data_IF_907517916070
#
_entry.id   IF_907517916070
#
_cell.length_a   1.000
_cell.length_b   1.000
_cell.length_c   1.000
_cell.angle_alpha   90.00
_cell.angle_beta   90.00
_cell.angle_gamma   90.00
#
_symmetry.space_group_name_H-M   'P 1'
#
loop_
_entity.id
_entity.type
_entity.pdbx_description
1 polymer ?
#
# COMPACT_ATOMS: atom_id res chain seq x y z
N UNK A 1 -54.23 -54.34 -80.75
CA UNK A 1 -54.19 -56.19 -80.03
C UNK A 1 -52.76 -55.60 -79.33
N UNK A 2 -52.11 -56.11 -78.48
CA UNK A 2 -51.27 -56.98 -77.93
C UNK A 2 -49.63 -56.20 -77.74
N UNK A 3 -49.19 -56.56 -76.65
CA UNK A 3 -47.80 -56.00 -76.53
C UNK A 3 -46.89 -56.68 -76.99
N UNK A 4 -45.72 -55.82 -77.26
CA UNK A 4 -44.24 -56.45 -76.20
C UNK A 4 -43.39 -55.39 -76.56
N UNK A 5 -42.27 -55.11 -75.20
CA UNK A 5 -41.19 -54.57 -75.51
C UNK A 5 -40.39 -55.80 -75.60
N UNK A 6 -38.76 -55.50 -76.40
CA UNK A 6 -37.83 -54.92 -75.05
C UNK A 6 -36.72 -54.02 -75.93
N UNK A 7 -35.84 -53.33 -75.19
CA UNK A 7 -34.16 -52.73 -75.17
C UNK A 7 -33.52 -53.01 -76.35
N UNK A 8 -32.78 -52.66 -76.61
CA UNK A 8 -31.28 -51.86 -75.40
C UNK A 8 -30.53 -50.69 -76.22
N UNK A 9 -30.11 -49.76 -75.33
CA UNK A 9 -28.52 -49.13 -75.54
C UNK A 9 -28.46 -47.97 -76.79
N UNK A 10 -28.04 -46.89 -76.37
CA UNK A 10 -26.81 -45.97 -75.83
C UNK A 10 -26.95 -44.48 -76.33
N UNK A 11 -26.43 -44.10 -75.24
CA UNK A 11 -26.44 -42.24 -75.61
C UNK A 11 -25.68 -41.68 -74.37
N UNK A 12 -24.39 -41.35 -74.72
CA UNK A 12 -23.53 -39.99 -73.42
C UNK A 12 -24.50 -38.95 -73.75
N UNK A 13 -24.48 -38.00 -72.22
CA UNK A 13 -24.38 -36.72 -72.07
C UNK A 13 -24.21 -36.29 -70.54
N UNK A 14 -23.30 -35.71 -70.51
CA UNK A 14 -22.74 -35.08 -69.35
C UNK A 14 -23.33 -34.44 -68.06
N UNK A 15 -23.23 -34.23 -66.90
CA UNK A 15 -23.23 -32.84 -66.49
C UNK A 15 -23.02 -32.89 -64.47
N UNK A 16 -21.31 -32.61 -64.50
CA UNK A 16 -21.30 -31.47 -63.30
C UNK A 16 -22.48 -31.60 -61.88
N UNK A 17 -21.42 -31.85 -60.83
CA UNK A 17 -21.45 -30.75 -59.49
C UNK A 17 -22.35 -31.85 -58.43
N UNK A 18 -21.54 -32.45 -57.61
CA UNK A 18 -21.80 -32.22 -56.12
C UNK A 18 -20.76 -32.45 -55.18
N UNK A 19 -19.74 -31.44 -55.30
CA UNK A 19 -18.71 -31.53 -54.09
C UNK A 19 -19.12 -29.31 -53.57
N UNK A 20 -20.44 -29.51 -52.96
CA UNK A 20 -20.62 -28.71 -51.82
C UNK A 20 -21.79 -28.50 -51.29
N UNK A 21 -21.84 -29.57 -50.04
CA UNK A 21 -22.60 -29.77 -48.66
C UNK A 21 -21.89 -29.77 -47.42
N UNK A 22 -20.52 -29.69 -47.21
CA UNK A 22 -20.08 -28.92 -45.98
C UNK A 22 -20.10 -27.77 -45.48
N UNK A 23 -19.52 -26.73 -46.41
CA UNK A 23 -19.42 -25.90 -46.35
C UNK A 23 -20.68 -24.52 -46.07
N UNK A 24 -21.95 -25.27 -46.07
CA UNK A 24 -23.07 -24.37 -45.78
C UNK A 24 -23.62 -24.26 -44.39
N UNK A 25 -23.06 -25.79 -43.80
CA UNK A 25 -23.47 -25.42 -42.27
C UNK A 25 -22.83 -24.42 -41.59
N UNK A 26 -21.61 -24.74 -41.40
CA UNK A 26 -20.18 -24.22 -41.12
C UNK A 26 -20.60 -22.61 -41.00
N UNK A 27 -20.96 -22.22 -42.25
CA UNK A 27 -21.27 -20.36 -42.70
C UNK A 27 -22.23 -19.80 -41.90
N UNK A 28 -23.83 -20.90 -41.73
CA UNK A 28 -24.98 -20.35 -40.53
C UNK A 28 -24.92 -20.59 -39.40
N UNK A 29 -23.60 -21.20 -38.53
CA UNK A 29 -23.21 -20.94 -37.38
C UNK A 29 -22.88 -19.84 -37.31
N UNK A 30 -21.94 -18.81 -38.11
CA UNK A 30 -20.60 -17.55 -38.16
C UNK A 30 -21.73 -16.41 -38.48
N UNK A 31 -22.95 -16.82 -38.39
CA UNK A 31 -24.22 -15.35 -38.70
C UNK A 31 -23.75 -14.51 -37.53
N UNK A 32 -23.48 -13.42 -37.30
CA UNK A 32 -23.32 -12.20 -36.73
C UNK A 32 -24.69 -11.61 -36.40
N UNK A 33 -25.48 -12.01 -35.70
CA UNK A 33 -26.58 -11.50 -34.88
C UNK A 33 -26.76 -10.51 -34.18
N UNK A 34 -28.02 -9.52 -33.97
CA UNK A 34 -27.70 -8.34 -32.85
C UNK A 34 -29.08 -8.77 -32.63
N UNK A 35 -29.49 -8.89 -30.56
CA UNK A 35 -30.53 -9.50 -30.25
C UNK A 35 -30.60 -8.15 -29.23
N UNK A 36 -32.29 -7.40 -29.75
CA UNK A 36 -32.52 -6.48 -28.48
C UNK A 36 -33.46 -6.63 -27.61
N UNK A 37 -33.09 -7.06 -26.41
CA UNK A 37 -34.23 -7.67 -25.72
C UNK A 37 -34.78 -6.21 -24.58
N UNK A 38 -36.13 -6.90 -24.78
CA UNK A 38 -36.90 -5.71 -23.66
C UNK A 38 -36.48 -5.78 -22.01
N UNK A 39 -36.20 -5.38 -21.26
CA UNK A 39 -36.19 -5.88 -19.64
C UNK A 39 -36.79 -4.85 -18.97
N UNK A 40 -37.43 -5.04 -17.72
CA UNK A 40 -37.67 -4.00 -17.08
C UNK A 40 -36.84 -3.29 -16.28
N UNK A 41 -37.91 -2.75 -15.08
CA UNK A 41 -36.67 -1.56 -14.28
C UNK A 41 -35.89 -2.25 -13.64
N UNK A 42 -34.42 -1.87 -13.59
CA UNK A 42 -33.23 -2.64 -12.78
C UNK A 42 -32.27 -1.25 -12.07
N UNK A 43 -31.83 -1.34 -11.25
CA UNK A 43 -30.99 -0.53 -11.03
C UNK A 43 -29.25 -1.33 -10.63
N UNK A 44 -29.27 -2.46 -10.60
CA UNK A 44 -28.42 -3.34 -10.31
C UNK A 44 -28.28 -4.54 -11.64
N UNK A 45 -26.60 -4.54 -11.87
CA UNK A 45 -26.24 -5.41 -13.06
C UNK A 45 -25.22 -6.86 -12.49
N UNK A 46 -25.63 -8.11 -12.49
CA UNK A 46 -25.03 -8.85 -12.44
C UNK A 46 -24.99 -9.91 -13.66
N UNK A 47 -23.56 -10.02 -13.91
CA UNK A 47 -22.88 -10.20 -15.62
C UNK A 47 -22.24 -11.71 -14.76
N UNK A 48 -22.55 -12.44 -15.45
CA UNK A 48 -22.09 -14.14 -14.80
C UNK A 48 -21.59 -14.94 -16.37
N UNK A 49 -20.43 -14.48 -16.89
CA UNK A 49 -19.78 -15.28 -17.79
C UNK A 49 -18.95 -14.64 -18.81
N UNK A 50 -18.01 -15.16 -19.94
CA UNK A 50 -16.84 -14.67 -20.40
C UNK A 50 -17.81 -13.58 -21.49
N UNK A 51 -18.45 -12.35 -21.14
CA UNK A 51 -18.97 -11.79 -21.84
C UNK A 51 -17.69 -10.52 -21.60
N UNK A 52 -18.28 -9.58 -22.87
CA UNK A 52 -17.66 -8.48 -23.29
C UNK A 52 -18.32 -7.77 -22.90
N UNK A 53 -18.53 -6.51 -21.45
CA UNK A 53 -19.73 -5.42 -21.63
C UNK A 53 -19.33 -4.20 -21.63
N UNK A 54 -20.61 -4.06 -22.38
CA UNK A 54 -20.50 -2.47 -22.34
C UNK A 54 -21.45 -1.64 -21.93
N UNK A 55 -21.47 -1.14 -20.08
CA UNK A 55 -22.63 -0.37 -19.69
C UNK A 55 -22.24 0.76 -19.72
N UNK A 56 -23.47 2.26 -19.79
CA UNK A 56 -23.80 3.57 -20.11
C UNK A 56 -24.61 3.85 -19.38
N UNK A 57 -24.44 4.43 -18.26
CA UNK A 57 -25.19 5.14 -16.62
C UNK A 57 -25.72 5.88 -17.34
N UNK A 58 -25.66 6.60 -18.80
CA UNK A 58 -26.60 7.99 -19.11
C UNK A 58 -27.66 7.23 -19.92
N UNK A 59 -27.30 6.15 -20.87
CA UNK A 59 -28.18 5.51 -21.81
C UNK A 59 -29.32 5.31 -21.42
N UNK A 60 -30.68 5.43 -22.06
CA UNK A 60 -31.97 5.12 -22.10
C UNK A 60 -31.96 3.44 -21.56
N UNK A 61 -32.91 2.88 -20.82
CA UNK A 61 -32.60 1.70 -20.47
C UNK A 61 -32.76 0.34 -21.83
N UNK A 62 -32.46 -0.51 -22.33
CA UNK A 62 -32.08 -0.72 -22.94
C UNK A 62 -30.68 -2.34 -22.73
N UNK A 63 -30.80 -3.52 -23.36
CA UNK A 63 -30.57 -4.37 -23.70
C UNK A 63 -29.94 -4.81 -25.34
N UNK A 64 -28.98 -5.01 -25.81
CA UNK A 64 -28.49 -5.29 -26.67
C UNK A 64 -27.46 -6.15 -26.60
N UNK A 65 -27.57 -7.17 -27.49
CA UNK A 65 -26.95 -8.49 -27.44
C UNK A 65 -26.01 -8.83 -29.04
N UNK A 66 -24.60 -8.85 -28.69
CA UNK A 66 -24.06 -9.16 -30.21
C UNK A 66 -22.87 -9.99 -30.68
N UNK A 67 -23.32 -10.98 -31.15
CA UNK A 67 -22.38 -12.21 -31.51
C UNK A 67 -22.82 -13.19 -32.27
N UNK A 68 -22.14 -14.35 -32.48
CA UNK A 68 -22.97 -15.73 -33.31
C UNK A 68 -24.46 -16.03 -32.35
N UNK A 69 -25.31 -16.35 -33.15
CA UNK A 69 -26.46 -16.39 -33.14
C UNK A 69 -26.60 -17.61 -32.05
N UNK A 70 -26.09 -18.76 -32.49
CA UNK A 70 -25.91 -19.82 -31.32
C UNK A 70 -25.83 -19.64 -30.07
N UNK A 71 -24.92 -18.48 -30.19
CA UNK A 71 -24.11 -18.10 -28.79
C UNK A 71 -25.23 -17.11 -27.75
N UNK A 72 -25.87 -16.55 -28.62
CA UNK A 72 -27.09 -15.15 -28.25
C UNK A 72 -28.04 -16.43 -27.56
N UNK A 73 -28.67 -17.39 -28.16
CA UNK A 73 -29.30 -18.31 -27.47
C UNK A 73 -29.03 -19.00 -26.02
N UNK A 74 -27.88 -19.07 -25.62
CA UNK A 74 -27.11 -19.75 -25.02
C UNK A 74 -27.21 -18.91 -23.97
N UNK A 75 -27.76 -17.63 -23.57
CA UNK A 75 -27.92 -16.45 -22.78
C UNK A 75 -29.18 -15.84 -22.23
N UNK A 76 -28.81 -16.12 -20.88
CA UNK A 76 -30.13 -16.01 -20.15
C UNK A 76 -29.95 -14.39 -19.75
N UNK A 77 -31.36 -13.59 -19.73
CA UNK A 77 -31.02 -12.04 -19.18
C UNK A 77 -32.52 -12.38 -18.72
N UNK A 78 -32.43 -11.99 -17.12
CA UNK A 78 -33.73 -11.84 -16.39
C UNK A 78 -33.60 -10.69 -15.40
N UNK A 79 -34.77 -10.04 -15.33
CA UNK A 79 -34.69 -9.17 -13.90
C UNK A 79 -35.15 -9.62 -13.05
N UNK A 80 -34.43 -10.01 -11.64
CA UNK A 80 -34.68 -10.24 -10.72
C UNK A 80 -34.87 -9.78 -9.74
N UNK A 81 -36.12 -9.22 -9.07
CA UNK A 81 -36.36 -7.96 -7.97
C UNK A 81 -36.10 -6.67 -8.95
N UNK A 82 -34.58 -6.36 -8.60
CA UNK A 82 -34.37 -4.97 -9.07
C UNK A 82 -32.44 -5.02 -9.81
N UNK A 83 -32.51 -6.44 -9.78
CA UNK A 83 -30.96 -6.34 -10.27
C UNK A 83 -31.64 -7.39 -12.06
N UNK A 84 -30.25 -6.99 -12.88
CA UNK A 84 -30.36 -7.30 -14.22
C UNK A 84 -29.55 -8.67 -14.45
N UNK A 85 -29.88 -9.66 -14.18
CA UNK A 85 -28.71 -10.97 -14.48
C UNK A 85 -29.01 -11.64 -15.99
N UNK A 86 -27.80 -11.42 -16.42
CA UNK A 86 -26.92 -11.96 -17.35
C UNK A 86 -26.09 -12.83 -17.53
N UNK A 87 -26.68 -14.00 -17.78
CA UNK A 87 -25.66 -15.39 -17.38
C UNK A 87 -26.04 -16.60 -18.86
N UNK A 88 -25.01 -17.58 -19.18
CA UNK A 88 -25.21 -18.34 -19.43
C UNK A 88 -26.21 -19.62 -19.20
N UNK A 89 -27.27 -20.19 -19.79
CA UNK A 89 -28.13 -21.02 -19.51
C UNK A 89 -28.00 -22.08 -18.95
N UNK A 90 -27.91 -23.08 -17.81
CA UNK A 90 -27.66 -23.81 -17.05
C UNK A 90 -27.59 -25.31 -18.06
N UNK A 91 -26.63 -25.74 -18.59
CA UNK A 91 -26.87 -27.17 -18.63
C UNK A 91 -25.92 -27.99 -17.47
N UNK A 92 -26.88 -29.04 -17.26
CA UNK A 92 -26.17 -30.16 -16.62
C UNK A 92 -25.49 -30.41 -17.46
N UNK A 93 -23.93 -30.61 -17.35
CA UNK A 93 -22.91 -30.89 -18.33
C UNK A 93 -21.54 -30.45 -18.39
N UNK A 94 -20.57 -30.96 -17.35
CA UNK A 94 -19.13 -29.85 -17.36
C UNK A 94 -19.00 -30.58 -19.07
N UNK A 95 -18.85 -29.41 -20.40
CA UNK A 95 -18.12 -29.75 -21.53
C UNK A 95 -17.11 -28.65 -21.70
N UNK A 96 -15.98 -29.38 -21.58
CA UNK A 96 -14.61 -28.70 -21.79
C UNK A 96 -14.31 -28.77 -23.75
N UNK A 97 -14.74 -27.61 -24.02
CA UNK A 97 -14.32 -27.61 -25.52
C UNK A 97 -12.75 -27.06 -25.55
N UNK A 98 -11.55 -27.44 -25.76
CA UNK A 98 -10.38 -27.52 -26.18
C UNK A 98 -10.45 -27.32 -28.20
N UNK A 99 -10.33 -26.22 -28.28
CA UNK A 99 -9.77 -25.76 -29.63
C UNK A 99 -10.80 -25.31 -30.58
N UNK A 100 -12.12 -24.44 -30.25
CA UNK A 100 -12.84 -23.30 -30.66
C UNK A 100 -12.43 -21.91 -30.15
N UNK A 101 -11.96 -21.23 -30.80
CA UNK A 101 -12.40 -19.52 -30.41
C UNK A 101 -13.87 -18.94 -30.44
N UNK A 102 -14.71 -19.05 -29.37
CA UNK A 102 -15.60 -18.48 -29.53
C UNK A 102 -15.46 -17.23 -29.84
N UNK A 103 -16.15 -16.45 -30.52
CA UNK A 103 -15.90 -14.91 -30.64
C UNK A 103 -16.81 -14.48 -29.62
N UNK A 104 -15.78 -13.68 -28.83
CA UNK A 104 -16.61 -13.10 -27.69
C UNK A 104 -18.21 -12.04 -28.12
N UNK A 105 -18.93 -12.37 -26.99
CA UNK A 105 -20.39 -11.83 -26.99
C UNK A 105 -20.11 -10.61 -26.43
N UNK A 106 -20.68 -9.50 -27.28
CA UNK A 106 -21.24 -8.13 -26.35
C UNK A 106 -22.46 -7.47 -26.30
N UNK A 107 -22.40 -7.71 -25.14
CA UNK A 107 -23.51 -7.28 -24.02
C UNK A 107 -23.48 -5.55 -23.84
N UNK A 108 -23.96 -5.06 -24.46
CA UNK A 108 -24.46 -3.11 -24.39
C UNK A 108 -25.79 -3.02 -23.07
N UNK A 109 -25.73 -2.29 -22.44
CA UNK A 109 -26.52 -2.13 -21.52
C UNK A 109 -26.84 -0.88 -21.30
N UNK A 110 -28.12 0.18 -21.13
CA UNK A 110 -28.04 1.38 -20.86
C UNK A 110 -28.70 1.21 -19.42
N UNK A 111 -28.50 1.85 -18.77
CA UNK A 111 -28.35 1.14 -16.88
C UNK A 111 -28.52 3.13 -16.20
N UNK A 112 -29.67 4.36 -16.60
CA UNK A 112 -29.54 5.55 -16.35
C UNK A 112 -29.78 5.47 -14.62
N UNK A 113 -29.86 4.48 -13.52
CA UNK A 113 -29.79 4.78 -11.75
C UNK A 113 -29.12 3.65 -11.84
N UNK A 114 -28.02 3.29 -12.26
CA UNK A 114 -26.96 2.01 -11.83
C UNK A 114 -26.10 2.62 -10.14
N UNK A 115 -26.61 1.34 -9.43
CA UNK A 115 -26.10 1.56 -7.75
C UNK A 115 -24.80 0.34 -7.82
N UNK A 116 -25.03 -0.56 -8.56
CA UNK A 116 -24.19 -1.68 -8.42
C UNK A 116 -23.97 -2.72 -9.40
N UNK A 117 -22.93 -3.11 -10.27
CA UNK A 117 -22.62 -3.91 -11.22
C UNK A 117 -21.66 -5.27 -10.63
N UNK A 118 -21.93 -5.82 -10.66
CA UNK A 118 -21.54 -7.39 -10.46
C UNK A 118 -20.77 -8.10 -12.03
N UNK A 119 -19.49 -8.70 -11.80
CA UNK A 119 -19.17 -9.28 -12.90
C UNK A 119 -18.53 -10.22 -12.39
N UNK A 120 -19.04 -11.92 -12.61
CA UNK A 120 -17.98 -13.09 -12.65
C UNK A 120 -18.06 -13.75 -13.52
N UNK A 121 -16.51 -13.15 -14.29
CA UNK A 121 -16.51 -14.28 -15.08
C UNK A 121 -14.47 -13.55 -16.11
N UNK A 122 -14.73 -14.03 -17.21
CA UNK A 122 -13.41 -13.77 -17.82
C UNK A 122 -13.50 -12.87 -18.87
N UNK A 123 -15.16 -12.44 -18.95
CA UNK A 123 -15.14 -10.80 -20.20
C UNK A 123 -14.73 -9.72 -18.96
N UNK A 124 -14.51 -8.61 -19.74
CA UNK A 124 -13.96 -7.68 -19.84
C UNK A 124 -14.94 -6.61 -19.89
N UNK A 125 -15.12 -5.18 -18.59
CA UNK A 125 -16.55 -4.62 -18.14
C UNK A 125 -16.27 -3.41 -18.34
N UNK A 126 -16.84 -2.76 -19.11
CA UNK A 126 -16.61 -1.14 -19.38
C UNK A 126 -17.50 -0.72 -18.87
N UNK A 127 -17.61 0.42 -18.07
CA UNK A 127 -19.26 0.94 -17.78
C UNK A 127 -18.46 2.76 -17.59
N UNK A 128 -19.06 3.45 -18.38
CA UNK A 128 -19.22 5.03 -18.68
C UNK A 128 -19.94 5.81 -18.43
N UNK A 129 -19.77 6.86 -17.93
CA UNK A 129 -20.82 7.88 -17.60
C UNK A 129 -21.34 7.85 -15.85
N UNK A 130 -20.79 6.66 -15.26
CA UNK A 130 -21.32 6.36 -13.87
C UNK A 130 -21.57 7.86 -13.05
N UNK A 131 -22.98 8.20 -12.53
CA UNK A 131 -23.14 9.35 -11.93
C UNK A 131 -23.99 8.67 -10.53
N UNK A 132 -24.36 9.46 -9.49
CA UNK A 132 -25.07 9.04 -8.59
C UNK A 132 -24.45 9.31 -6.99
N UNK A 133 -25.27 8.61 -6.22
CA UNK A 133 -24.87 9.29 -5.17
C UNK A 133 -24.04 7.85 -3.84
N UNK A 134 -24.55 6.63 -4.63
CA UNK A 134 -23.31 5.37 -4.41
C UNK A 134 -23.29 4.75 -4.97
N UNK A 135 -22.43 3.95 -5.31
CA UNK A 135 -21.83 3.07 -6.58
C UNK A 135 -21.04 2.21 -5.71
N UNK A 136 -21.66 0.55 -6.19
CA UNK A 136 -20.88 -0.83 -5.78
C UNK A 136 -19.98 -1.45 -6.84
N UNK A 137 -19.18 -1.56 -6.87
CA UNK A 137 -18.73 -2.29 -8.17
C UNK A 137 -18.03 -3.97 -7.53
N UNK A 138 -18.33 -4.99 -7.97
CA UNK A 138 -17.66 -6.17 -7.73
C UNK A 138 -17.45 -6.92 -8.79
N UNK A 139 -15.83 -7.12 -8.86
CA UNK A 139 -14.91 -8.09 -9.80
C UNK A 139 -14.55 -9.25 -9.29
N UNK A 140 -15.35 -10.65 -9.88
CA UNK A 140 -14.95 -12.01 -9.44
C UNK A 140 -14.57 -12.80 -11.20
N UNK A 141 -12.77 -13.16 -10.55
CA UNK A 141 -12.35 -13.90 -11.68
C UNK A 141 -11.25 -13.05 -12.29
N UNK A 142 -11.05 -13.38 -13.78
CA UNK A 142 -9.37 -13.01 -14.65
C UNK A 142 -10.23 -12.00 -15.23
N UNK A 143 -11.27 -11.06 -15.49
CA UNK A 143 -11.75 -10.34 -16.73
C UNK A 143 -11.21 -8.81 -15.74
N UNK A 144 -10.77 -7.55 -16.87
CA UNK A 144 -11.02 -6.64 -16.50
C UNK A 144 -12.42 -5.62 -16.25
N UNK A 145 -12.05 -4.43 -15.24
CA UNK A 145 -13.37 -3.97 -15.24
C UNK A 145 -12.65 -2.37 -15.51
N UNK A 146 -13.21 -1.61 -16.50
CA UNK A 146 -12.60 -0.05 -16.56
C UNK A 146 -14.32 0.89 -15.99
N UNK A 147 -13.99 1.82 -15.35
CA UNK A 147 -14.83 2.69 -14.82
C UNK A 147 -14.87 4.27 -14.81
N UNK A 148 -15.64 4.78 -15.68
CA UNK A 148 -15.89 6.74 -15.99
C UNK A 148 -16.88 7.22 -15.24
N UNK A 149 -16.63 8.10 -14.65
CA UNK A 149 -18.33 9.29 -14.30
C UNK A 149 -17.38 9.98 -12.73
N UNK A 150 -18.64 9.90 -12.28
CA UNK A 150 -18.60 11.00 -10.90
C UNK A 150 -19.48 10.57 -9.97
N UNK A 151 -19.21 9.99 -8.87
CA UNK A 151 -19.84 9.44 -7.80
C UNK A 151 -19.55 9.84 -6.48
N UNK A 152 -20.79 10.48 -5.76
CA UNK A 152 -20.20 10.50 -3.90
C UNK A 152 -19.96 9.38 -2.99
N UNK A 153 -20.16 8.42 -3.26
CA UNK A 153 -19.45 7.00 -2.85
C UNK A 153 -19.24 6.31 -3.29
N UNK A 154 -18.22 5.58 -4.01
CA UNK A 154 -17.87 4.15 -4.28
C UNK A 154 -17.19 3.31 -3.83
N UNK A 155 -17.61 1.68 -3.97
CA UNK A 155 -17.34 0.84 -3.22
C UNK A 155 -16.99 -0.34 -3.58
N UNK A 156 -15.41 -0.50 -4.01
CA UNK A 156 -14.73 -1.62 -5.03
C UNK A 156 -14.36 -2.75 -4.54
N UNK A 157 -14.99 -3.94 -4.74
CA UNK A 157 -14.31 -5.63 -4.74
C UNK A 157 -13.82 -6.00 -5.49
N UNK A 158 -12.57 -6.41 -5.36
CA UNK A 158 -11.93 -7.23 -6.35
C UNK A 158 -11.75 -8.67 -5.62
N UNK A 159 -11.69 -9.58 -6.62
CA UNK A 159 -11.31 -10.82 -6.19
C UNK A 159 -10.79 -11.57 -7.39
N UNK A 160 -9.62 -12.11 -7.75
CA UNK A 160 -9.04 -12.46 -8.98
C UNK A 160 -7.99 -12.00 -9.33
N UNK A 161 -7.71 -11.77 -10.64
CA UNK A 161 -6.42 -11.64 -11.01
C UNK A 161 -6.44 -10.77 -12.14
N UNK A 162 -8.26 -10.06 -12.63
CA UNK A 162 -8.45 -8.82 -13.32
C UNK A 162 -7.92 -7.62 -12.49
N UNK A 163 -7.69 -6.76 -13.47
CA UNK A 163 -7.47 -5.13 -13.02
C UNK A 163 -8.60 -4.09 -13.16
N UNK A 164 -8.46 -3.65 -12.35
CA UNK A 164 -9.70 -3.01 -12.02
C UNK A 164 -9.18 -0.99 -12.14
N UNK A 165 -9.27 -0.57 -13.41
CA UNK A 165 -9.08 1.05 -13.75
C UNK A 165 -10.51 2.05 -13.57
N UNK A 166 -10.10 2.65 -12.40
CA UNK A 166 -10.89 3.48 -12.16
C UNK A 166 -10.43 5.21 -12.17
N UNK A 167 -9.14 5.27 -13.05
CA UNK A 167 -8.52 6.74 -13.24
C UNK A 167 -9.51 7.81 -13.63
N UNK A 168 -10.81 7.28 -14.49
CA UNK A 168 -11.66 7.89 -14.63
C UNK A 168 -13.00 8.22 -14.21
N UNK A 169 -12.79 7.63 -12.84
CA UNK A 169 -13.90 7.84 -12.12
C UNK A 169 -14.10 8.86 -11.02
N UNK A 170 -14.22 9.64 -10.64
CA UNK A 170 -14.11 10.41 -9.87
C UNK A 170 -15.21 10.24 -8.64
N UNK A 171 -14.76 10.35 -7.17
CA UNK A 171 -15.32 9.92 -5.75
C UNK A 171 -15.09 10.75 -4.83
N UNK A 172 -16.27 11.35 -4.32
CA UNK A 172 -15.81 12.02 -3.20
C UNK A 172 -15.43 10.89 -2.05
N UNK A 173 -15.70 9.65 -1.91
CA UNK A 173 -15.23 8.61 -0.82
C UNK A 173 -14.73 7.48 -1.60
N UNK A 174 -13.98 6.75 -1.56
CA UNK A 174 -13.22 5.68 -2.04
C UNK A 174 -13.21 4.75 -1.20
N UNK A 175 -13.79 3.33 -1.17
CA UNK A 175 -13.49 2.17 -0.47
C UNK A 175 -13.31 1.13 -1.18
N UNK A 176 -11.62 0.89 -1.34
CA UNK A 176 -11.58 -0.48 -1.73
C UNK A 176 -10.93 -1.93 -1.22
N UNK A 177 -11.74 -2.84 -1.75
CA UNK A 177 -11.03 -4.34 -0.79
C UNK A 177 -10.63 -4.95 -2.39
N UNK A 178 -9.22 -5.43 -2.11
CA UNK A 178 -8.69 -6.25 -3.58
C UNK A 178 -8.12 -7.23 -2.28
N UNK A 179 -8.78 -8.95 -3.10
CA UNK A 179 -8.15 -10.07 -2.70
C UNK A 179 -7.97 -10.79 -4.22
N UNK A 180 -6.32 -10.77 -4.18
CA UNK A 180 -5.77 -11.80 -5.32
C UNK A 180 -4.59 -10.51 -6.21
N UNK A 181 -4.11 -11.71 -6.78
CA UNK A 181 -2.79 -10.52 -7.82
C UNK A 181 -3.57 -9.00 -8.90
N UNK A 182 -4.58 -9.18 -8.89
CA UNK A 182 -4.94 -7.98 -9.99
C UNK A 182 -4.86 -6.65 -8.86
N UNK A 183 -4.33 -5.77 -9.92
CA UNK A 183 -4.32 -4.38 -9.62
C UNK A 183 -5.27 -3.34 -9.68
N UNK A 184 -5.18 -2.22 -8.98
CA UNK A 184 -6.40 -1.09 -9.04
C UNK A 184 -5.70 -0.30 -8.83
N UNK A 185 -6.31 0.76 -10.50
CA UNK A 185 -5.52 2.62 -10.38
C UNK A 185 -6.61 3.33 -10.41
N UNK A 186 -6.55 4.01 -9.22
CA UNK A 186 -7.66 5.00 -9.09
C UNK A 186 -7.14 6.71 -9.09
N UNK A 187 -8.07 7.63 -9.58
CA UNK A 187 -8.02 9.04 -9.41
C UNK A 187 -8.88 9.25 -9.06
N UNK A 188 -8.52 10.82 -8.33
CA UNK A 188 -9.67 11.95 -7.50
C UNK A 188 -10.02 11.88 -6.66
N UNK A 189 -9.68 11.46 -5.74
CA UNK A 189 -10.75 11.72 -4.30
C UNK A 189 -10.65 12.12 -3.45
N UNK A 190 -11.60 12.65 -3.15
CA UNK A 190 -12.03 14.93 -2.34
C UNK A 190 -12.12 14.27 -1.03
N UNK A 191 -12.87 13.40 -0.18
CA UNK A 191 -13.22 13.66 0.75
C UNK A 191 -12.51 12.34 1.90
N UNK A 192 -12.32 10.98 1.54
CA UNK A 192 -12.10 9.64 2.43
C UNK A 192 -11.51 8.75 1.44
N UNK A 193 -10.55 8.13 1.39
CA UNK A 193 -9.70 6.85 1.07
C UNK A 193 -10.14 5.37 2.44
N UNK A 194 -10.56 4.50 1.66
CA UNK A 194 -10.46 3.38 2.25
C UNK A 194 -9.92 2.51 1.79
N UNK A 195 -8.71 1.90 2.13
CA UNK A 195 -8.14 0.40 0.98
C UNK A 195 -7.91 -0.71 1.99
N UNK A 196 -8.37 -2.17 1.66
CA UNK A 196 -7.99 -3.25 2.40
C UNK A 196 -7.18 -3.94 1.18
N UNK A 197 -5.84 -4.39 0.87
CA UNK A 197 -5.41 -4.85 0.25
C UNK A 197 -4.74 -6.14 0.68
N UNK A 198 -5.66 -7.20 0.02
CA UNK A 198 -4.73 -8.83 0.31
C UNK A 198 -4.46 -9.51 -0.94
N UNK A 199 -3.03 -9.75 -1.06
CA UNK A 199 -2.69 -10.43 -1.75
C UNK A 199 -1.39 -9.48 -2.40
N UNK A 200 -0.83 -10.03 -3.97
CA UNK A 200 0.29 -9.69 -4.70
C UNK A 200 -0.25 -8.75 -5.59
N UNK A 201 -1.42 -8.46 -5.79
CA UNK A 201 -1.52 -6.93 -6.42
C UNK A 201 -1.11 -5.34 -6.17
N UNK A 202 -0.96 -4.86 -7.09
CA UNK A 202 -1.00 -2.79 -6.51
C UNK A 202 -2.27 -2.37 -6.23
N UNK A 203 -1.83 -1.03 -5.84
CA UNK A 203 -3.20 -0.23 -5.71
C UNK A 203 -2.28 1.46 -6.04
N UNK A 204 -2.32 1.82 -6.75
CA UNK A 204 -2.11 3.17 -7.36
C UNK A 204 -2.92 4.00 -7.04
N UNK A 205 -3.21 5.16 -5.83
CA UNK A 205 -4.64 6.06 -6.07
C UNK A 205 -3.42 7.84 -6.52
N UNK A 206 -3.80 8.11 -7.47
CA UNK A 206 -3.36 9.37 -7.89
C UNK A 206 -4.39 10.48 -7.63
N UNK A 207 -4.32 11.96 -7.63
CA UNK A 207 -5.02 13.09 -7.41
C UNK A 207 -5.98 13.12 -5.78
N UNK A 208 -5.52 11.99 -4.87
CA UNK A 208 -6.14 12.72 -3.31
C UNK A 208 -5.94 13.94 -2.89
N UNK A 209 -7.32 14.51 -2.45
CA UNK A 209 -7.37 15.32 -2.03
C UNK A 209 -8.41 14.93 -0.90
N UNK A 210 -7.76 14.28 0.12
CA UNK A 210 -8.68 13.90 1.21
C UNK A 210 -8.74 14.26 2.30
N UNK A 211 -9.77 14.33 3.98
CA UNK A 211 -9.49 14.69 4.81
C UNK A 211 -8.72 13.54 5.81
N UNK A 212 -9.19 12.15 5.10
CA UNK A 212 -9.06 10.50 5.84
C UNK A 212 -8.35 9.50 4.86
N UNK A 213 -7.24 9.00 5.22
CA UNK A 213 -6.58 7.75 4.56
C UNK A 213 -6.29 6.67 4.83
N UNK A 214 -6.78 5.43 5.00
CA UNK A 214 -6.49 4.15 5.77
C UNK A 214 -6.34 3.05 4.80
N UNK A 215 -5.20 2.62 4.78
CA UNK A 215 -4.74 1.66 4.04
C UNK A 215 -4.00 0.85 5.20
N UNK A 216 -4.64 -0.79 4.58
CA UNK A 216 -4.14 -2.01 4.96
C UNK A 216 -3.74 -2.73 3.95
N UNK A 217 -2.34 -3.26 4.13
CA UNK A 217 -1.99 -4.27 2.82
C UNK A 217 -1.74 -5.35 3.47
N UNK A 218 -1.76 -6.07 3.29
CA UNK A 218 -1.63 -7.78 3.66
C UNK A 218 -1.09 -8.84 2.17
N UNK A 219 0.28 -8.74 2.31
CA UNK A 219 1.17 -9.43 0.98
C UNK A 219 2.37 -8.96 0.73
N UNK A 220 2.75 -9.19 -0.46
CA UNK A 220 3.96 -8.69 -1.29
C UNK A 220 3.40 -7.85 -2.27
N UNK A 221 2.55 -7.51 -2.42
CA UNK A 221 1.93 -6.11 -3.19
C UNK A 221 2.24 -4.75 -2.72
N UNK A 222 1.99 -3.72 -3.84
CA UNK A 222 2.75 -2.13 -3.36
C UNK A 222 1.17 -1.25 -3.07
N UNK A 223 1.22 -0.67 -2.50
CA UNK A 223 0.28 0.62 -2.49
C UNK A 223 0.75 2.14 -2.49
N UNK A 224 0.73 2.79 -3.70
CA UNK A 224 1.37 3.90 -4.11
C UNK A 224 0.71 5.31 -3.71
N UNK A 225 0.60 6.33 -3.20
CA UNK A 225 -0.40 7.22 -2.69
C UNK A 225 -0.56 8.80 -3.22
N UNK A 226 -0.51 9.34 -3.96
CA UNK A 226 -0.64 10.79 -4.60
C UNK A 226 -1.24 11.85 -4.32
N UNK A 227 -1.00 13.06 -3.58
CA UNK A 227 -1.55 13.81 -3.45
C UNK A 227 -1.69 14.88 -1.98
N UNK A 228 -3.08 15.05 -1.49
CA UNK A 228 -2.77 15.59 -0.30
C UNK A 228 -3.89 14.74 0.94
N UNK A 229 -3.28 14.39 1.98
CA UNK A 229 -4.23 13.93 3.09
C UNK A 229 -4.30 15.32 4.64
N UNK A 230 -5.37 15.22 5.00
CA UNK A 230 -4.70 15.45 6.30
C UNK A 230 -4.64 14.48 7.57
N UNK A 231 -4.67 13.31 6.96
CA UNK A 231 -4.65 12.26 7.56
C UNK A 231 -4.44 10.77 7.32
N UNK A 232 -3.26 9.94 7.60
CA UNK A 232 -3.07 8.83 7.22
C UNK A 232 -2.84 7.87 8.13
N UNK A 233 -3.42 6.87 7.82
CA UNK A 233 -3.06 5.30 8.87
C UNK A 233 -3.08 4.41 7.87
N UNK A 234 -1.55 4.09 7.61
CA UNK A 234 -1.31 2.74 7.23
C UNK A 234 -0.56 1.39 8.00
N UNK A 235 -1.47 0.73 8.05
CA UNK A 235 -0.84 -1.07 8.57
C UNK A 235 -0.40 -1.63 7.18
N UNK A 236 0.69 -1.96 7.41
CA UNK A 236 1.53 -3.20 6.44
C UNK A 236 1.92 -4.57 7.34
N UNK A 237 1.04 -5.68 6.75
CA UNK A 237 1.54 -6.56 7.50
C UNK A 237 2.28 -7.63 6.16
N UNK A 238 3.13 -8.06 5.66
CA UNK A 238 4.25 -8.44 4.67
C UNK A 238 4.99 -8.06 4.53
N UNK A 239 5.88 -8.47 2.86
CA UNK A 239 6.33 -7.88 2.20
C UNK A 239 6.57 -6.89 1.09
N UNK A 240 5.15 -6.33 1.55
CA UNK A 240 5.19 -5.76 0.58
C UNK A 240 5.16 -3.96 0.59
N UNK A 241 4.96 -3.19 -0.13
CA UNK A 241 5.51 -1.62 -0.05
C UNK A 241 4.18 -0.43 0.06
N UNK A 242 4.52 0.64 0.74
CA UNK A 242 3.72 1.90 1.10
C UNK A 242 4.92 2.98 0.32
N UNK A 243 4.36 3.35 -1.11
CA UNK A 243 4.82 4.78 -1.62
C UNK A 243 3.99 5.59 -1.27
N UNK A 244 3.90 6.48 -0.20
CA UNK A 244 3.07 7.84 0.36
C UNK A 244 3.93 9.08 0.58
N UNK A 245 5.39 8.96 -0.28
CA UNK A 245 5.93 10.21 0.15
C UNK A 245 5.49 11.03 -0.83
N UNK A 246 4.77 10.93 -2.04
CA UNK A 246 4.00 11.85 -2.94
C UNK A 246 2.66 11.95 -2.27
N UNK A 247 2.33 11.65 -0.80
CA UNK A 247 1.26 11.90 -0.32
C UNK A 247 1.57 13.05 0.98
N UNK A 248 1.43 13.90 0.38
CA UNK A 248 1.42 15.26 1.65
C UNK A 248 0.60 15.18 2.68
N UNK A 249 0.83 14.53 4.06
CA UNK A 249 0.21 14.61 5.10
C UNK A 249 0.35 15.51 6.21
N UNK A 250 -0.74 15.90 7.14
CA UNK A 250 -0.16 16.93 8.34
C UNK A 250 -0.17 15.46 9.21
N UNK A 251 -0.93 14.55 9.58
CA UNK A 251 -1.34 13.56 11.01
C UNK A 251 -0.99 11.74 9.82
N UNK A 252 0.33 11.40 10.40
CA UNK A 252 0.22 9.80 10.29
C UNK A 252 0.95 8.96 11.14
N UNK A 253 0.12 8.05 11.13
CA UNK A 253 0.57 6.88 12.01
C UNK A 253 0.39 5.75 11.04
N UNK A 254 1.99 4.97 11.26
CA UNK A 254 2.49 3.94 10.66
C UNK A 254 2.72 2.72 11.44
N UNK A 255 2.03 1.48 10.82
CA UNK A 255 2.42 0.25 12.03
C UNK A 255 2.57 -0.84 10.66
N UNK A 256 3.80 -1.24 10.93
CA UNK A 256 4.68 -1.74 9.75
C UNK A 256 4.74 -3.20 10.44
N UNK A 257 4.80 -4.75 9.79
CA UNK A 257 4.92 -5.77 10.44
C UNK A 257 5.31 -6.74 9.18
N UNK A 258 6.74 -6.53 9.31
CA UNK A 258 7.05 -7.32 8.34
C UNK A 258 8.71 -6.93 7.45
N UNK A 259 9.16 -7.96 6.27
CA UNK A 259 9.93 -7.35 5.11
C UNK A 259 9.62 -6.01 4.72
N UNK A 260 8.55 -5.83 4.72
CA UNK A 260 8.15 -4.25 3.36
C UNK A 260 8.48 -2.95 3.75
N UNK A 261 8.29 -2.48 3.19
CA UNK A 261 9.10 -0.77 3.33
C UNK A 261 7.98 0.02 2.98
N UNK A 262 7.82 1.67 4.21
CA UNK A 262 7.01 2.82 3.73
C UNK A 262 7.29 3.92 4.23
N UNK A 263 6.82 4.70 3.36
CA UNK A 263 7.35 5.94 3.12
C UNK A 263 5.85 7.02 3.33
N UNK A 264 6.30 8.31 4.33
CA UNK A 264 5.47 9.19 4.31
C UNK A 264 5.77 10.33 4.46
N UNK A 265 5.49 11.44 3.95
CA UNK A 265 6.28 12.77 3.52
C UNK A 265 5.27 14.08 4.10
N UNK A 266 5.71 15.40 3.98
CA UNK A 266 4.55 16.30 4.62
C UNK A 266 5.03 17.04 5.71
N UNK A 267 3.77 17.90 6.15
CA UNK A 267 4.45 18.88 6.73
C UNK A 267 3.49 18.23 8.46
N UNK A 268 4.43 16.99 8.44
CA UNK A 268 3.65 16.00 9.64
C UNK A 268 4.11 16.45 11.10
N UNK A 269 2.48 17.33 11.61
CA UNK A 269 2.52 17.50 12.90
C UNK A 269 2.37 16.56 14.15
N UNK A 270 1.90 15.19 13.55
CA UNK A 270 1.66 14.30 14.93
C UNK A 270 2.27 12.82 13.72
N UNK A 271 2.62 12.06 14.77
CA UNK A 271 3.23 11.29 14.30
C UNK A 271 2.97 9.95 14.82
N UNK A 272 2.71 8.82 15.16
CA UNK A 272 3.07 7.35 15.61
C UNK A 272 3.81 6.55 14.54
N UNK A 273 5.19 5.74 14.95
CA UNK A 273 5.76 4.93 14.14
C UNK A 273 6.09 3.67 14.78
N UNK A 274 5.67 2.67 14.05
CA UNK A 274 5.67 1.23 14.25
C UNK A 274 6.50 0.53 13.68
N UNK A 275 7.54 -0.18 13.80
CA UNK A 275 8.38 -1.67 12.65
C UNK A 275 8.45 -2.38 13.77
N UNK A 276 7.53 -3.25 13.39
CA UNK A 276 8.20 -4.97 13.81
C UNK A 276 8.39 -5.48 12.80
N UNK A 277 9.13 -6.08 12.54
CA UNK A 277 10.10 -7.31 12.03
C UNK A 277 11.50 -6.59 11.05
N UNK A 278 11.61 -6.66 9.67
CA UNK A 278 12.67 -6.52 8.99
C UNK A 278 12.35 -5.21 7.72
N UNK A 279 11.43 -4.62 8.21
CA UNK A 279 11.00 -3.70 7.29
C UNK A 279 11.43 -1.93 7.56
N UNK A 280 11.70 -1.14 6.50
CA UNK A 280 11.87 -0.23 6.71
C UNK A 280 11.19 1.36 6.58
N UNK A 281 11.19 2.16 7.66
CA UNK A 281 10.42 3.24 7.53
C UNK A 281 10.93 4.65 6.92
N UNK A 282 10.72 5.41 5.98
CA UNK A 282 10.77 6.57 5.97
C UNK A 282 10.14 7.85 6.01
N UNK A 283 10.24 8.73 7.14
CA UNK A 283 9.52 9.86 7.21
C UNK A 283 10.46 11.02 6.88
N UNK A 284 9.37 12.01 6.14
CA UNK A 284 10.13 13.37 5.70
C UNK A 284 9.05 14.25 6.10
N UNK A 285 9.85 15.40 6.46
CA UNK A 285 9.01 17.00 6.42
C UNK A 285 7.99 16.88 7.85
N UNK A 286 9.04 15.86 8.82
CA UNK A 286 8.23 16.12 10.46
C UNK A 286 8.07 17.28 11.34
N UNK A 287 7.04 18.01 11.56
CA UNK A 287 7.29 19.13 12.51
C UNK A 287 6.37 19.03 13.48
N UNK A 288 6.35 17.89 14.11
CA UNK A 288 5.51 17.41 15.64
C UNK A 288 5.84 18.22 16.51
N UNK A 289 4.81 17.75 17.67
CA UNK A 289 5.31 18.36 19.30
C UNK A 289 5.80 17.20 20.01
N UNK A 290 5.36 16.31 19.76
CA UNK A 290 5.53 14.68 20.06
C UNK A 290 5.79 13.68 19.43
N UNK A 291 6.76 12.85 19.19
CA UNK A 291 6.74 11.67 17.87
C UNK A 291 7.07 10.74 19.13
N UNK A 292 6.44 9.33 18.81
CA UNK A 292 6.75 8.46 19.25
C UNK A 292 6.99 7.33 18.38
N UNK A 293 8.31 6.86 18.89
CA UNK A 293 9.01 5.27 17.22
C UNK A 293 9.03 4.12 18.53
N UNK A 294 8.91 3.40 17.98
CA UNK A 294 8.70 1.73 18.82
C UNK A 294 9.65 0.94 17.53
N UNK A 295 10.88 0.42 17.60
CA UNK A 295 11.10 -0.50 16.36
C UNK A 295 11.89 -1.58 17.18
N UNK A 296 11.43 -2.56 17.22
CA UNK A 296 11.33 -4.24 17.01
C UNK A 296 11.52 -5.00 16.23
N UNK A 297 12.86 -4.94 15.42
CA UNK A 297 13.26 -6.25 15.05
C UNK A 297 14.41 -5.65 14.41
N UNK A 298 14.79 -6.30 13.43
CA UNK A 298 16.02 -6.22 12.00
C UNK A 298 16.20 -4.64 11.34
N UNK A 299 14.45 -4.23 11.52
CA UNK A 299 14.44 -3.08 10.13
C UNK A 299 14.86 -1.95 10.83
N UNK A 300 14.69 -0.89 9.83
CA UNK A 300 15.38 0.74 10.11
C UNK A 300 14.20 1.63 10.11
N UNK A 301 14.84 2.98 10.57
CA UNK A 301 13.82 3.59 10.57
C UNK A 301 14.37 5.03 10.41
N UNK A 302 13.94 5.69 9.32
CA UNK A 302 14.59 7.15 8.93
C UNK A 302 13.90 8.21 9.03
N UNK A 303 14.26 9.51 10.03
CA UNK A 303 13.31 9.99 10.07
C UNK A 303 13.64 11.67 9.64
N UNK A 304 12.94 12.55 9.81
CA UNK A 304 14.01 14.20 9.23
C UNK A 304 13.11 15.46 9.69
N UNK A 305 13.37 16.00 10.21
CA UNK A 305 12.63 17.36 10.27
C UNK A 305 13.00 17.82 11.31
N UNK A 306 12.05 18.04 12.53
CA UNK A 306 11.79 18.48 14.02
C UNK A 306 10.86 18.44 14.66
N UNK A 307 11.35 18.15 15.87
CA UNK A 307 9.84 17.47 17.36
C UNK A 307 10.17 18.16 18.25
N UNK A 308 9.64 18.47 18.85
CA UNK A 308 9.39 19.03 20.21
C UNK A 308 10.13 17.80 21.54
N UNK A 309 9.02 16.58 21.77
CA UNK A 309 9.52 15.58 22.18
C UNK A 309 10.10 14.32 21.01
N UNK A 310 11.01 13.51 21.89
CA UNK A 310 10.85 12.55 20.82
C UNK A 310 11.09 11.09 22.16
N UNK A 311 10.19 10.39 22.08
CA UNK A 311 9.81 8.99 22.57
C UNK A 311 10.41 8.00 21.79
N UNK A 312 11.53 7.06 21.97
CA UNK A 312 11.84 6.09 20.79
C UNK A 312 12.63 5.28 21.20
N UNK A 313 11.81 4.05 21.26
CA UNK A 313 12.02 2.26 21.91
C UNK A 313 12.85 1.66 20.70
N UNK A 314 14.14 1.58 21.04
CA UNK A 314 14.95 0.27 19.49
C UNK A 314 15.11 -0.98 20.54
N UNK A 315 14.29 -1.94 20.55
CA UNK A 315 15.18 -3.30 21.12
C UNK A 315 14.77 -4.48 19.94
N UNK A 316 15.75 -4.40 18.64
CA UNK A 316 15.97 -4.66 17.66
C UNK A 316 17.18 -4.48 17.15
N UNK A 317 17.91 -5.61 15.92
CA UNK A 317 19.01 -4.87 15.61
C UNK A 317 19.31 -4.03 14.45
N UNK A 318 18.34 -3.35 14.29
CA UNK A 318 18.08 -2.34 12.97
C UNK A 318 18.64 -0.99 13.68
N UNK A 319 18.06 -0.11 12.69
CA UNK A 319 18.72 1.25 13.10
C UNK A 319 17.78 2.15 13.19
N UNK A 320 17.89 3.07 14.29
CA UNK A 320 17.58 4.65 14.07
C UNK A 320 18.19 5.79 13.32
N UNK A 321 17.80 6.18 12.44
CA UNK A 321 18.42 6.94 11.90
C UNK A 321 17.47 8.41 11.74
N UNK A 322 18.09 9.30 13.26
CA UNK A 322 17.40 10.82 12.76
C UNK A 322 18.45 11.69 13.06
N UNK A 323 19.69 11.42 11.47
CA UNK A 323 20.49 12.01 11.14
C UNK A 323 19.98 13.73 10.80
N UNK A 324 18.91 13.06 10.26
CA UNK A 324 17.96 14.86 9.86
C UNK A 324 17.45 15.39 10.40
N UNK A 325 16.94 15.13 11.90
CA UNK A 325 16.08 15.21 13.25
C UNK A 325 16.28 15.62 14.19
N UNK A 326 16.34 17.30 14.27
CA UNK A 326 16.31 18.50 15.16
C UNK A 326 15.32 18.19 16.65
N UNK A 327 15.77 18.04 17.18
CA UNK A 327 14.96 16.98 19.02
C UNK A 327 14.71 18.30 19.90
N UNK A 328 13.88 18.97 20.24
CA UNK A 328 14.05 19.19 22.03
C UNK A 328 14.08 18.75 22.94
N UNK A 329 13.17 17.35 23.33
CA UNK A 329 13.56 16.82 24.63
C UNK A 329 13.43 15.38 24.03
N UNK A 330 14.63 14.43 23.79
CA UNK A 330 14.83 13.13 23.67
C UNK A 330 14.98 12.21 24.94
N UNK A 331 13.89 11.34 24.83
CA UNK A 331 13.99 10.12 26.02
C UNK A 331 14.36 8.55 25.05
N UNK A 332 15.42 8.13 24.93
CA UNK A 332 15.83 7.33 24.09
C UNK A 332 15.93 5.82 25.10
N UNK A 333 15.68 4.63 24.76
CA UNK A 333 15.79 3.48 25.27
C UNK A 333 16.07 2.36 23.95
N UNK A 334 17.32 1.85 24.37
CA UNK A 334 17.77 1.32 23.75
C UNK A 334 17.77 -0.05 24.59
N UNK A 335 17.38 -1.61 23.85
CA UNK A 335 17.32 -2.87 24.59
C UNK A 335 17.82 -3.90 23.59
N UNK A 336 19.16 -3.83 22.79
CA UNK A 336 19.17 -4.50 21.33
C UNK A 336 20.80 -4.12 20.85
N UNK A 337 21.14 -4.78 20.19
CA UNK A 337 22.15 -4.15 18.80
C UNK A 337 21.94 -3.17 18.23
N UNK A 338 20.91 -2.78 18.18
CA UNK A 338 20.47 -1.26 16.71
C UNK A 338 21.34 -0.26 17.42
N UNK A 339 21.66 0.65 16.58
CA UNK A 339 21.86 2.08 16.82
C UNK A 339 20.82 2.80 16.37
N UNK A 340 21.33 4.13 17.46
CA UNK A 340 20.71 5.44 17.57
C UNK A 340 21.27 6.47 17.46
N UNK A 341 20.85 7.43 16.13
CA UNK A 341 21.54 8.59 15.65
C UNK A 341 20.27 9.71 15.55
N UNK A 342 20.81 10.87 16.23
CA UNK A 342 20.34 11.93 15.95
C UNK A 342 21.23 13.69 15.35
N UNK A 343 20.74 14.03 15.20
CA UNK A 343 21.05 15.25 14.30
C UNK A 343 21.52 16.35 15.62
N UNK A 344 20.26 17.08 16.01
CA UNK A 344 20.71 17.50 16.85
C UNK A 344 19.42 17.62 18.16
N UNK A 345 20.27 17.84 19.45
CA UNK A 345 19.35 17.80 20.68
C UNK A 345 19.31 18.91 21.50
N UNK A 346 18.03 19.67 21.72
CA UNK A 346 18.41 21.16 22.27
C UNK A 346 18.30 21.67 23.40
N UNK A 347 16.86 20.47 24.04
CA UNK A 347 16.70 20.54 25.48
C UNK A 347 17.55 19.74 26.67
N UNK A 348 16.67 18.42 26.32
CA UNK A 348 17.55 17.72 26.95
C UNK A 348 17.69 16.25 26.76
N UNK A 349 18.33 15.19 26.45
CA UNK A 349 18.65 13.66 26.46
C UNK A 349 18.73 13.37 27.49
N UNK A 350 17.50 12.40 27.67
CA UNK A 350 17.79 10.88 28.63
C UNK A 350 17.76 9.80 27.85
N UNK A 351 18.97 8.95 27.59
CA UNK A 351 19.15 7.91 26.85
C UNK A 351 19.68 6.58 28.17
N UNK A 352 19.24 5.38 27.87
CA UNK A 352 19.21 4.25 28.17
C UNK A 352 19.36 2.79 27.25
N UNK A 353 20.98 2.85 27.27
CA UNK A 353 21.02 1.84 26.60
C UNK A 353 21.79 0.40 26.97
N UNK A 354 20.93 -0.62 27.15
CA UNK A 354 21.28 -2.22 27.13
C UNK A 354 22.08 -2.51 26.19
N UNK A 355 22.74 -3.42 26.03
CA UNK A 355 23.27 -4.20 24.99
C UNK A 355 24.35 -3.75 24.16
N UNK A 356 24.62 -3.75 22.79
CA UNK A 356 25.84 -3.43 22.06
C UNK A 356 25.36 -2.15 21.53
N UNK A 357 24.10 -1.79 20.73
CA UNK A 357 24.21 -0.54 20.10
C UNK A 357 25.09 0.87 20.32
N UNK A 358 25.24 1.42 19.46
CA UNK A 358 25.59 2.61 19.69
C UNK A 358 24.92 4.09 19.51
N UNK A 359 24.91 4.80 20.27
CA UNK A 359 24.30 6.15 20.25
C UNK A 359 25.25 7.25 20.17
N UNK A 360 24.75 8.11 18.65
CA UNK A 360 25.23 9.18 17.93
C UNK A 360 24.21 10.59 17.95
N UNK A 361 25.09 11.65 18.77
CA UNK A 361 24.19 12.26 18.94
C UNK A 361 24.95 14.02 19.39
N UNK A 362 24.50 14.91 18.27
CA UNK A 362 25.01 16.06 18.69
C UNK A 362 24.01 17.07 19.55
N UNK A 363 24.56 17.27 20.40
CA UNK A 363 23.99 18.11 21.89
C UNK A 363 24.50 19.70 22.12
N UNK A 364 23.04 20.39 21.84
CA UNK A 364 23.12 22.08 21.96
C UNK A 364 22.53 22.06 23.67
N UNK A 365 22.35 21.10 24.62
CA UNK A 365 21.32 21.00 25.28
C UNK A 365 21.71 21.75 26.96
N UNK A 366 20.74 22.00 27.91
CA UNK A 366 20.83 22.01 28.68
C UNK A 366 21.13 20.74 29.64
N UNK A 367 20.92 19.60 29.33
CA UNK A 367 21.34 18.40 30.63
C UNK A 367 21.33 17.02 29.42
N UNK A 368 22.15 16.38 29.67
CA UNK A 368 22.31 15.36 28.65
C UNK A 368 22.66 13.97 30.02
N UNK A 369 21.82 13.03 29.87
CA UNK A 369 21.61 11.72 31.03
C UNK A 369 21.60 10.50 30.52
N UNK A 370 23.00 10.11 30.55
CA UNK A 370 22.80 8.68 30.08
C UNK A 370 23.22 7.46 31.16
N UNK A 371 22.70 6.51 30.58
CA UNK A 371 22.81 5.00 31.64
C UNK A 371 23.16 3.85 30.55
N UNK A 372 24.43 3.46 30.57
CA UNK A 372 24.97 2.42 29.45
C UNK A 372 25.31 1.14 30.19
N UNK A 373 24.66 0.34 30.01
CA UNK A 373 25.39 -1.17 30.06
C UNK A 373 25.34 -2.58 29.14
N UNK A 374 26.76 -2.91 28.55
CA UNK A 374 26.64 -3.55 28.22
C UNK A 374 27.91 -2.96 27.28
N UNK A 375 28.27 -3.91 26.13
CA UNK A 375 29.51 -3.35 25.46
C UNK A 375 28.94 -2.22 24.35
N UNK A 376 28.03 -1.82 24.49
CA UNK A 376 27.96 -0.43 23.60
C UNK A 376 28.17 0.81 23.75
N UNK A 377 28.40 1.87 23.21
CA UNK A 377 29.02 3.10 23.81
C UNK A 377 27.69 4.45 23.38
N UNK A 378 28.41 5.65 23.17
CA UNK A 378 28.06 6.65 22.80
C UNK A 378 29.03 7.57 22.38
N UNK A 379 28.77 8.02 21.42
CA UNK A 379 29.27 9.64 20.35
C UNK A 379 28.52 10.76 20.61
N UNK A 380 28.71 11.31 21.31
CA UNK A 380 28.33 12.67 21.29
C UNK A 380 29.34 13.65 21.29
N UNK A 381 29.15 14.85 20.73
CA UNK A 381 29.33 16.33 20.55
C UNK A 381 28.59 17.44 20.45
N UNK A 382 29.38 18.75 21.00
CA UNK A 382 28.62 19.77 21.03
C UNK A 382 28.59 20.40 22.07
N UNK A 383 27.63 21.39 22.98
CA UNK A 383 27.73 21.33 24.14
C UNK A 383 26.89 21.38 24.54
N UNK A 384 26.90 20.88 26.51
CA UNK A 384 26.17 20.17 27.01
C UNK A 384 26.21 21.56 28.86
N UNK A 385 25.05 21.92 29.40
CA UNK A 385 25.50 22.56 30.87
C UNK A 385 25.70 21.66 31.80
N UNK A 386 24.75 20.46 31.71
CA UNK A 386 25.25 19.38 32.63
C UNK A 386 25.58 17.81 32.02
N UNK A 387 26.46 17.08 32.37
CA UNK A 387 26.47 16.01 31.65
C UNK A 387 26.18 14.65 32.75
N UNK A 388 25.29 13.99 33.14
CA UNK A 388 25.40 12.64 34.06
C UNK A 388 25.11 11.39 33.00
N UNK A 389 26.60 10.81 33.32
CA UNK A 389 26.73 9.53 32.88
C UNK A 389 27.14 8.50 33.69
N UNK A 390 26.24 6.80 33.48
CA UNK A 390 26.55 6.12 34.22
C UNK A 390 27.24 4.80 33.22
N UNK A 391 28.22 4.28 33.06
CA UNK A 391 28.65 3.15 32.48
C UNK A 391 28.82 1.94 33.72
N UNK A 392 27.94 0.96 33.23
CA UNK A 392 28.35 -0.59 34.28
C UNK A 392 28.98 -1.36 33.07
N UNK A 393 29.34 -1.54 31.90
CA UNK A 393 29.45 -2.27 30.72
C UNK A 393 30.74 -1.88 30.34
N UNK A 394 31.13 -2.98 29.46
CA UNK A 394 32.80 -2.73 28.75
C UNK A 394 33.12 -1.55 27.67
N UNK A 395 31.23 -1.11 27.44
CA UNK A 395 31.57 -0.04 26.10
C UNK A 395 32.40 1.32 26.67
N UNK A 396 31.73 1.95 26.03
CA UNK A 396 32.67 3.52 26.15
C UNK A 396 31.84 4.71 25.67
N UNK A 397 32.40 5.58 26.09
CA UNK A 397 31.63 7.04 25.94
C UNK A 397 32.77 8.00 25.60
N UNK A 398 32.08 8.89 24.36
CA UNK A 398 33.37 9.38 23.56
C UNK A 398 32.62 10.81 23.35
N UNK A 399 33.11 11.62 24.70
CA UNK A 399 32.70 13.16 24.63
C UNK A 399 33.67 14.24 24.44
N UNK A 400 34.51 13.26 23.65
CA UNK A 400 35.96 14.60 22.94
C UNK A 400 35.22 16.05 22.27
N UNK A 401 34.55 15.53 21.48
CA UNK A 401 33.97 17.01 20.68
C UNK A 401 32.88 17.80 21.39
N UNK A 402 32.64 16.95 23.01
CA UNK A 402 31.15 17.52 23.39
C UNK A 402 31.81 18.34 24.85
N UNK A 403 31.77 19.59 24.91
CA UNK A 403 31.91 20.66 25.78
C UNK A 403 30.63 20.34 27.02
N UNK A 404 31.04 20.12 27.85
CA UNK A 404 30.29 20.16 29.32
C UNK A 404 30.80 21.25 30.25
N UNK A 405 29.98 22.03 30.65
CA UNK A 405 30.11 22.61 31.94
C UNK A 405 30.36 22.03 33.04
N UNK A 406 29.36 21.18 33.37
CA UNK A 406 29.52 20.48 34.44
C UNK A 406 29.28 18.87 34.17
N UNK A 407 30.95 17.68 34.56
CA UNK A 407 30.34 16.79 34.32
C UNK A 407 30.27 15.78 35.96
N UNK A 408 29.05 14.95 35.77
CA UNK A 408 28.99 13.28 36.78
C UNK A 408 29.09 12.36 36.04
N UNK A 409 30.55 11.94 35.98
CA UNK A 409 30.61 10.54 35.07
C UNK A 409 30.87 9.14 35.68
N UNK A 410 30.25 8.08 36.14
CA UNK A 410 30.48 6.90 36.83
C UNK A 410 30.83 5.77 35.81
N UNK A 411 31.86 5.11 35.73
CA UNK A 411 32.47 4.35 34.97
C UNK A 411 32.84 3.32 36.43
N UNK A 412 31.63 1.95 36.16
CA UNK A 412 31.64 0.68 37.73
C UNK A 412 32.56 -0.49 36.49
N UNK A 413 32.45 -0.56 35.48
CA UNK A 413 32.52 -1.97 34.14
C UNK A 413 33.44 -1.68 33.70
N UNK A 414 34.58 -2.43 33.24
CA UNK A 414 35.88 -2.50 32.44
C UNK A 414 35.54 -1.80 31.17
N UNK A 415 35.04 -0.94 30.81
CA UNK A 415 35.23 0.23 29.93
C UNK A 415 35.33 1.44 30.19
N UNK A 416 35.69 2.55 29.42
CA UNK A 416 36.00 4.00 29.76
C UNK A 416 35.38 4.68 29.40
N UNK A 417 35.62 6.31 29.80
CA UNK A 417 34.65 7.58 28.98
C UNK A 417 35.59 8.63 28.77
N UNK A 418 35.36 9.25 27.96
CA UNK A 418 35.94 10.51 27.76
C UNK A 418 35.53 12.13 27.78
N UNK A 419 35.63 12.84 28.42
CA UNK A 419 34.63 13.85 28.37
C UNK A 419 35.50 15.25 28.48
N UNK A 420 35.07 16.29 27.74
CA UNK A 420 35.63 17.15 27.72
C UNK A 420 34.96 18.72 28.31
N UNK A 421 35.55 19.09 29.66
CA UNK A 421 34.76 19.32 30.31
C UNK A 421 35.34 20.95 30.62
N UNK A 422 34.61 22.10 30.96
CA UNK A 422 34.75 23.62 31.37
C UNK A 422 35.10 24.24 32.53
N UNK A 423 34.46 22.98 33.23
CA UNK A 423 33.96 23.62 35.14
C UNK A 423 34.62 22.26 35.60
N UNK A 424 34.11 22.11 37.15
CA UNK A 424 34.21 21.28 38.09
C UNK A 424 33.51 19.72 37.25
N UNK A 425 34.44 18.77 36.93
CA UNK A 425 34.73 17.41 37.23
C UNK A 425 34.40 17.03 38.83
N UNK A 426 33.20 16.29 39.66
CA UNK A 426 33.16 15.78 40.77
C UNK A 426 33.75 14.71 40.89
N UNK A 427 35.11 15.28 40.89
CA UNK A 427 36.25 13.98 41.25
C UNK A 427 37.43 14.52 41.50
N UNK A 428 37.14 15.43 42.60
CA UNK A 428 38.26 15.98 42.99
C UNK A 428 38.61 17.93 42.32
N UNK A 429 37.46 18.53 42.65
CA UNK A 429 37.60 20.02 43.26
C UNK A 429 38.69 20.99 43.12
N UNK A 430 39.21 21.36 41.39
CA UNK A 430 39.37 22.93 41.29
C UNK A 430 38.60 22.80 40.21
N UNK A 431 38.83 24.65 39.80
CA UNK A 431 38.18 25.08 39.04
C UNK A 431 39.71 25.33 38.14
N UNK A 432 39.62 24.87 36.48
CA UNK A 432 40.98 25.23 35.72
C UNK A 432 40.38 25.44 34.29
N UNK A 433 40.96 25.64 33.34
CA UNK A 433 40.79 25.55 31.74
C UNK A 433 39.80 24.53 31.86
N UNK A 434 40.06 24.63 29.86
CA UNK A 434 39.01 23.13 29.49
C UNK A 434 39.90 21.63 29.38
N UNK A 435 39.61 21.10 29.97
CA UNK A 435 40.51 19.99 30.25
C UNK A 435 39.43 19.00 29.54
N UNK A 436 40.16 17.88 28.78
CA UNK A 436 40.24 16.44 28.22
C UNK A 436 39.90 15.62 29.50
N UNK A 437 38.95 15.07 29.60
CA UNK A 437 39.04 14.05 31.04
C UNK A 437 39.05 12.90 30.45
N UNK A 438 39.74 10.95 30.62
CA UNK A 438 39.35 10.03 30.58
C UNK A 438 39.07 9.60 32.16
N UNK A 439 38.31 8.98 32.05
CA UNK A 439 37.44 8.28 33.18
C UNK A 439 37.30 6.66 33.17
N UNK A 440 37.70 6.53 34.04
CA UNK A 440 37.83 4.24 33.99
C UNK A 440 37.59 4.07 35.60
N UNK A 441 37.52 2.24 35.70
CA UNK A 441 37.59 2.01 36.97
C UNK A 441 38.41 2.32 37.76
N UNK A 442 39.24 3.10 37.77
CA UNK A 442 40.61 3.00 38.46
C UNK A 442 40.74 4.68 38.60
N UNK A 443 40.22 5.39 37.90
CA UNK A 443 39.61 7.25 38.22
C UNK A 443 40.04 8.09 37.51
N UNK A 444 40.44 8.77 37.84
CA UNK A 444 40.00 10.28 36.90
C UNK A 444 41.45 10.60 36.37
N UNK A 445 41.56 10.41 34.85
CA UNK A 445 42.80 11.02 34.26
C UNK A 445 42.95 11.81 33.22
N UNK A 446 44.27 12.81 32.87
CA UNK A 446 43.99 13.92 32.01
C UNK A 446 44.19 13.50 30.90
N UNK A 447 43.22 12.99 29.95
CA UNK A 447 43.35 12.59 28.12
C UNK A 447 44.82 13.57 27.98
N UNK A 448 45.49 13.41 27.33
CA UNK A 448 47.01 13.67 26.00
C UNK A 448 46.22 13.89 24.86
#
# INVERSE_FOLDING_TARGET
MIRHFPSLALLILAAHGAAGTAAAADSASQARATETRNIGAFSAIDIAGPFDVQVDAEAPRALRLSGPAAELAEIETIVDRDTLVVRRKSRNGFHFSFGKRSEPVTVTIGAPQLNSLRTAGSGDVRLDRARGESLQLAVTGPGDLQANGSVRELTVRGSGSGDIDLRGLRAATLKVKMSGPGDVEASGVTRELTADVTGSGDLDVNDIAADKVSTTLTGPGSVALQGRSREIHATLAGSGDLEACSLAVESASANLSGPGSACVAGTIRKMEARVRGSGDLEARGLQTQSLRVELAGPGNMKLSGTTGSLEASVSGSGDFDGEELSVGRAVLRGDGPGNIGLQRVTDTLDAELRGSGELTAALEAKSARLTLSGPGGAHLQGRTARLAAQLSGSGSIDGRNLQADQAQVAVRGPGNAVVNVRGKVETHGRNGPDRLVTIDREGTHEAR
#
